data_IF_469120651103
#
_entry.id   IF_469120651103
#
_cell.length_a   1.000
_cell.length_b   1.000
_cell.length_c   1.000
_cell.angle_alpha   90.00
_cell.angle_beta   90.00
_cell.angle_gamma   90.00
#
_symmetry.space_group_name_H-M   'P 1'
#
loop_
_entity.id
_entity.type
_entity.pdbx_description
1 polymer ?
#
# COMPACT_ATOMS: atom_id res chain seq x y z
N UNK A 1 5.53 11.18 23.76
CA UNK A 1 4.39 10.52 23.42
C UNK A 1 4.36 9.64 22.66
N UNK A 2 3.41 8.38 22.75
CA UNK A 2 3.07 7.34 22.29
C UNK A 2 3.32 7.73 20.30
N UNK A 3 4.08 7.02 20.14
CA UNK A 3 4.30 6.93 18.51
C UNK A 3 2.95 6.85 18.10
N UNK A 4 2.66 7.78 17.57
CA UNK A 4 0.93 7.51 16.59
C UNK A 4 1.27 6.69 15.70
N UNK A 5 0.48 4.77 15.83
CA UNK A 5 0.39 4.16 14.41
C UNK A 5 0.26 5.23 13.43
N UNK A 6 1.18 5.08 12.16
CA UNK A 6 0.61 5.85 11.12
C UNK A 6 0.17 4.10 9.95
N UNK A 7 -0.62 4.52 8.99
CA UNK A 7 -1.15 3.37 8.51
C UNK A 7 -1.16 4.06 6.99
N UNK A 8 -0.48 3.06 6.27
CA UNK A 8 0.56 3.28 4.85
C UNK A 8 -0.69 2.53 3.90
N UNK A 9 -0.99 2.97 2.71
CA UNK A 9 -2.04 2.35 1.93
C UNK A 9 -1.22 2.35 0.34
N UNK A 10 -1.68 1.01 -0.09
CA UNK A 10 -1.62 1.28 -2.04
C UNK A 10 -2.71 0.12 -2.30
N UNK A 11 -3.78 1.09 -3.38
CA UNK A 11 -4.67 0.50 -3.99
C UNK A 11 -3.99 0.35 -5.29
N UNK A 12 -4.62 -0.36 -6.41
CA UNK A 12 -4.34 -0.61 -7.35
C UNK A 12 -4.59 -2.48 -8.00
N UNK A 13 -3.60 -2.55 -8.98
CA UNK A 13 -2.92 -3.89 -9.76
C UNK A 13 -1.35 -3.87 -8.95
N UNK A 14 -1.62 -5.08 -8.16
CA UNK A 14 -0.42 -5.65 -7.58
C UNK A 14 0.46 -6.22 -8.62
N UNK A 15 0.90 -5.62 -9.39
CA UNK A 15 2.23 -6.53 -10.37
C UNK A 15 3.25 -4.92 -10.17
N UNK A 16 4.68 -5.90 -10.48
CA UNK A 16 6.15 -4.83 -10.11
C UNK A 16 6.04 -3.78 -11.44
N UNK A 17 5.78 -3.33 -12.20
CA UNK A 17 5.62 -2.37 -12.88
C UNK A 17 4.89 -0.83 -11.92
N UNK A 18 3.97 -1.42 -11.34
CA UNK A 18 3.39 -0.27 -10.26
C UNK A 18 4.42 0.11 -9.28
N UNK A 19 5.19 -0.46 -8.86
CA UNK A 19 6.01 0.21 -7.82
C UNK A 19 5.98 -0.52 -6.42
N UNK A 20 5.20 -1.71 -6.66
CA UNK A 20 4.70 -2.42 -5.18
C UNK A 20 5.63 -3.16 -4.35
N UNK A 21 6.60 -3.82 -5.13
CA UNK A 21 7.63 -4.53 -4.54
C UNK A 21 8.74 -3.22 -3.22
N UNK A 22 9.29 -2.07 -4.48
CA UNK A 22 9.85 -1.21 -3.97
C UNK A 22 8.97 -0.74 -2.70
N UNK A 23 7.53 -0.39 -2.59
CA UNK A 23 6.88 0.35 -1.35
C UNK A 23 6.83 -1.26 0.08
N UNK A 24 6.86 -2.41 -0.89
CA UNK A 24 6.74 -3.52 0.35
C UNK A 24 8.52 -3.14 1.02
N UNK A 25 9.03 -2.77 0.29
CA UNK A 25 11.08 -3.32 0.50
C UNK A 25 11.28 -1.64 1.88
N UNK A 26 10.54 -0.97 1.83
CA UNK A 26 10.47 0.84 2.01
C UNK A 26 9.93 0.32 3.31
N UNK A 27 8.51 -0.32 3.51
CA UNK A 27 8.00 -0.80 4.32
C UNK A 27 8.89 -1.30 5.36
N UNK A 28 9.83 -1.99 5.07
CA UNK A 28 10.33 -3.72 6.06
C UNK A 28 11.42 -2.68 6.83
N UNK A 29 11.92 -1.48 5.98
CA UNK A 29 13.03 -1.14 6.41
C UNK A 29 12.65 0.57 7.27
N UNK A 30 11.63 1.04 7.10
CA UNK A 30 11.04 2.05 7.93
C UNK A 30 11.14 1.90 9.42
N UNK A 31 11.72 2.94 10.27
CA UNK A 31 11.19 3.26 12.23
C UNK A 31 10.09 3.93 12.48
N UNK A 32 10.03 3.21 13.84
CA UNK A 32 8.73 3.74 14.41
C UNK A 32 7.52 2.79 13.67
N UNK A 33 6.40 3.01 14.72
CA UNK A 33 5.19 2.01 14.54
C UNK A 33 4.37 2.38 13.52
N UNK A 34 4.39 1.69 12.13
CA UNK A 34 3.24 1.99 11.04
C UNK A 34 2.67 0.57 10.44
N UNK A 35 1.63 0.43 9.79
CA UNK A 35 1.30 -0.88 9.00
C UNK A 35 1.23 -0.17 7.65
N UNK A 36 1.49 -1.60 6.22
CA UNK A 36 1.19 -1.10 5.33
C UNK A 36 -0.43 -1.99 4.93
N UNK A 37 -0.95 -1.45 4.30
CA UNK A 37 -2.50 -2.40 3.83
C UNK A 37 -2.22 -1.98 2.52
N UNK A 38 -2.42 -3.14 1.40
CA UNK A 38 -2.79 -3.48 0.05
C UNK A 38 -3.72 -3.64 0.07
N UNK A 39 -4.79 -2.85 -1.23
CA UNK A 39 -6.12 -3.74 -1.66
C UNK A 39 -5.66 -3.56 -3.56
N UNK A 40 -5.84 -4.72 -4.05
CA UNK A 40 -5.53 -5.44 -4.88
C UNK A 40 -5.87 -6.43 -5.25
N UNK A 41 -6.01 -7.27 -6.12
CA UNK A 41 -6.00 -8.81 -6.46
C UNK A 41 -4.35 -9.21 -6.52
N UNK A 42 -3.54 -9.65 -5.48
CA UNK A 42 -2.54 -10.44 -5.71
C UNK A 42 -2.56 -11.83 -4.99
N UNK A 43 -1.77 -12.70 -6.35
CA UNK A 43 -1.73 -14.41 -6.08
C UNK A 43 -0.92 -14.61 -4.80
N UNK A 44 -1.03 -15.38 -4.26
CA UNK A 44 -0.08 -16.37 -3.22
C UNK A 44 1.20 -16.19 -3.09
N UNK A 45 1.67 -16.38 -4.54
CA UNK A 45 3.19 -16.22 -4.73
C UNK A 45 3.76 -14.38 -4.59
N UNK A 46 3.30 -13.74 -4.76
CA UNK A 46 3.19 -12.59 -5.51
C UNK A 46 2.52 -11.77 -3.54
N UNK A 47 1.79 -12.41 -3.17
CA UNK A 47 2.02 -12.06 -1.72
C UNK A 47 2.65 -12.35 -0.66
N UNK A 48 3.11 -13.68 -0.78
CA UNK A 48 4.32 -14.34 -0.04
C UNK A 48 5.44 -13.39 -0.60
N UNK A 49 6.05 -12.94 -1.68
CA UNK A 49 6.96 -12.27 -2.01
C UNK A 49 7.30 -10.74 -1.35
N UNK A 50 6.21 -9.74 -1.02
CA UNK A 50 5.85 -8.95 -0.75
C UNK A 50 6.28 -8.78 0.78
N UNK A 51 6.19 -9.90 1.28
CA UNK A 51 5.30 -10.47 3.02
C UNK A 51 7.26 -10.19 3.15
N UNK A 52 7.94 -11.17 2.26
CA UNK A 52 9.01 -11.21 2.53
C UNK A 52 9.98 -9.84 2.20
N UNK A 53 9.77 -9.38 1.45
CA UNK A 53 10.75 -8.10 1.41
C UNK A 53 9.93 -7.02 2.27
N UNK A 54 8.77 -6.86 3.15
CA UNK A 54 8.58 -6.44 4.57
C UNK A 54 9.23 -6.90 5.65
N UNK A 55 9.96 -7.96 5.54
CA UNK A 55 10.77 -8.99 6.85
C UNK A 55 9.93 -9.35 7.89
N UNK A 56 10.07 -9.15 8.96
CA UNK A 56 9.30 -9.06 9.91
C UNK A 56 7.91 -8.34 10.12
N UNK A 57 7.79 -7.39 9.34
CA UNK A 57 6.38 -6.95 9.57
C UNK A 57 5.49 -6.89 8.88
N UNK A 58 4.25 -7.49 9.08
CA UNK A 58 3.10 -7.74 8.76
C UNK A 58 2.49 -6.52 7.86
N UNK A 59 2.30 -7.52 6.02
CA UNK A 59 1.15 -6.76 5.26
C UNK A 59 -0.24 -7.21 5.43
N UNK A 60 -1.32 -5.89 5.59
CA UNK A 60 -2.72 -6.34 5.09
C UNK A 60 -3.15 -6.85 4.45
N UNK A 61 -3.22 -7.78 3.31
CA UNK A 61 -3.94 -7.51 2.02
C UNK A 61 -4.65 -7.70 2.03
N UNK A 62 -6.10 -6.80 1.55
CA UNK A 62 -7.20 -6.84 1.35
C UNK A 62 -8.36 -7.36 0.22
N UNK A 63 -7.19 -7.95 -0.74
CA UNK A 63 -7.70 -7.85 -1.98
C UNK A 63 -8.33 -7.30 -3.11
N UNK A 64 -9.37 -7.55 -3.54
CA UNK A 64 -10.01 -6.81 -4.56
C UNK A 64 -11.23 -6.11 -3.45
N UNK A 65 -11.30 -4.89 -3.27
CA UNK A 65 -12.32 -4.26 -2.10
C UNK A 65 -12.62 -2.75 -3.49
N UNK A 66 -13.97 -2.48 -2.46
CA UNK A 66 -14.14 -0.99 -2.85
C UNK A 66 -13.62 0.24 -2.23
N UNK A 67 -13.29 1.09 -3.04
CA UNK A 67 -12.40 2.40 -2.43
C UNK A 67 -12.95 2.82 -1.26
N UNK A 68 -13.97 3.09 -0.81
CA UNK A 68 -14.33 3.38 0.38
C UNK A 68 -14.10 2.56 1.46
N UNK A 69 -13.80 0.98 1.15
CA UNK A 69 -13.55 -0.08 2.45
C UNK A 69 -11.97 0.09 2.13
N UNK A 70 -11.17 0.73 1.61
CA UNK A 70 -9.93 1.02 1.27
C UNK A 70 -9.64 2.30 2.34
N UNK A 71 -9.81 3.61 2.02
CA UNK A 71 -9.47 4.98 1.88
C UNK A 71 -9.58 4.89 3.44
N UNK A 72 -10.99 3.99 3.78
CA UNK A 72 -11.49 4.47 5.31
C UNK A 72 -10.17 3.76 6.17
N UNK A 73 -9.63 2.50 5.64
CA UNK A 73 -8.79 1.96 6.74
C UNK A 73 -6.77 2.44 6.45
N UNK A 74 -6.62 3.55 5.99
CA UNK A 74 -5.57 4.14 6.00
C UNK A 74 -5.52 5.91 6.23
N UNK A 75 -4.28 6.15 6.46
CA UNK A 75 -3.86 7.60 6.69
C UNK A 75 -3.47 8.38 5.64
N UNK A 76 -2.14 7.53 5.13
CA UNK A 76 -1.40 8.02 3.78
C UNK A 76 -1.74 7.28 2.69
N UNK A 77 -2.03 7.46 1.22
CA UNK A 77 -1.99 6.50 0.56
C UNK A 77 -0.53 7.31 -0.91
N UNK A 78 -0.36 5.77 -0.92
CA UNK A 78 1.23 5.71 -1.51
C UNK A 78 1.06 5.18 -3.14
N UNK A 79 1.36 5.81 -4.13
CA UNK A 79 1.94 5.73 -5.18
C UNK A 79 2.88 5.62 -5.86
N UNK A 80 3.34 4.45 -5.41
CA UNK A 80 4.83 3.97 -6.03
C UNK A 80 5.21 4.15 -7.68
N UNK A 81 4.34 4.29 -8.35
CA UNK A 81 4.02 3.72 -9.61
C UNK A 81 5.57 3.92 -10.56
N UNK A 82 6.53 3.35 -10.97
CA UNK A 82 7.98 3.37 -11.73
C UNK A 82 7.48 3.56 -13.31
N UNK A 83 6.45 3.61 -14.00
CA UNK A 83 5.96 4.16 -14.99
C UNK A 83 5.12 5.18 -14.72
N UNK A 84 5.44 6.50 -15.93
CA UNK A 84 4.51 7.29 -16.12
C UNK A 84 2.85 7.26 -16.16
N UNK A 85 2.26 7.45 -15.24
CA UNK A 85 0.83 7.51 -15.25
C UNK A 85 -0.24 8.43 -15.60
N UNK A 86 -1.26 8.23 -17.12
CA UNK A 86 -1.53 9.16 -17.64
C UNK A 86 -2.41 9.93 -16.53
N UNK A 87 -3.32 9.23 -16.41
CA UNK A 87 -3.70 9.54 -14.94
C UNK A 87 -4.26 8.67 -13.67
N UNK A 88 -3.36 9.22 -12.70
CA UNK A 88 -3.54 8.29 -11.68
C UNK A 88 -4.85 9.03 -10.86
N UNK A 89 -5.97 7.84 -11.09
CA UNK A 89 -7.18 8.16 -10.92
C UNK A 89 -7.01 8.11 -9.13
N UNK A 90 -6.32 6.95 -8.26
CA UNK A 90 -6.10 6.53 -7.10
C UNK A 90 -5.32 7.75 -6.26
N UNK A 91 -4.54 8.75 -6.91
CA UNK A 91 -4.54 10.34 -6.20
C UNK A 91 -5.35 11.17 -5.94
N UNK A 92 -6.38 11.19 -7.69
CA UNK A 92 -7.51 11.79 -7.44
C UNK A 92 -8.49 11.75 -6.13
N UNK A 93 -8.58 10.30 -6.29
CA UNK A 93 -9.37 9.21 -4.91
C UNK A 93 -9.02 10.00 -3.97
N UNK A 94 -7.74 9.47 -3.59
CA UNK A 94 -7.18 9.90 -2.27
C UNK A 94 -7.34 11.30 -1.79
N UNK A 95 -7.09 12.39 -2.49
CA UNK A 95 -7.76 13.75 -2.65
C UNK A 95 -9.62 13.68 -1.88
N UNK A 96 -10.21 13.27 -2.30
CA UNK A 96 -11.73 13.18 -1.72
C UNK A 96 -11.72 12.83 -0.71
N UNK A 97 -11.01 11.54 -0.28
CA UNK A 97 -11.03 10.99 1.02
C UNK A 97 -10.36 11.37 2.35
N UNK A 98 -9.81 13.15 1.59
CA UNK A 98 -8.61 13.98 2.79
C UNK A 98 -7.64 12.89 3.20
N UNK A 99 -6.71 12.21 2.00
CA UNK A 99 -5.68 11.32 2.19
C UNK A 99 -4.51 11.91 1.13
#
# INVERSE_FOLDING_TARGET
>A
APETLVRFGYIGRVTIDKGVEELAEAYGQMRGAARLVIAGEADPAIQARLQALAGSKPIDFLGFVSPDAFYNQVDVVVAPSLWHEPLPRSILEAFAYGR
#
